data_IF_818257582644
#
_entry.id   IF_818257582644
#
_cell.length_a   1.000
_cell.length_b   1.000
_cell.length_c   1.000
_cell.angle_alpha   90.00
_cell.angle_beta   90.00
_cell.angle_gamma   90.00
#
_symmetry.space_group_name_H-M   'P 1'
#
loop_
_entity.id
_entity.type
_entity.pdbx_description
1 polymer ?
#
# COMPACT_ATOMS: atom_id res chain seq x y z
N UNK A 1 8.11 1.43 -48.18
CA UNK A 1 6.92 1.12 -47.14
C UNK A 1 7.68 1.73 -45.93
N UNK A 2 7.26 3.18 -45.03
CA UNK A 2 7.75 3.16 -43.49
C UNK A 2 7.21 2.30 -42.70
N UNK A 3 8.49 1.42 -42.37
CA UNK A 3 7.71 0.63 -41.10
C UNK A 3 6.92 1.13 -39.96
N UNK A 4 6.06 0.12 -39.83
CA UNK A 4 4.80 0.68 -38.97
C UNK A 4 6.31 -0.04 -37.25
N UNK A 5 4.89 0.46 -36.03
CA UNK A 5 5.58 0.25 -35.01
C UNK A 5 4.63 0.28 -33.88
N UNK A 6 4.38 -0.59 -32.67
CA UNK A 6 3.33 -0.38 -31.68
C UNK A 6 3.78 0.02 -30.67
N UNK A 7 3.60 1.33 -30.34
CA UNK A 7 3.78 1.94 -28.27
C UNK A 7 3.63 1.08 -27.68
N UNK A 8 4.57 1.06 -26.36
CA UNK A 8 4.36 -0.01 -25.21
C UNK A 8 3.69 1.03 -24.72
N UNK A 9 3.59 2.07 -24.36
CA UNK A 9 2.64 3.42 -23.39
C UNK A 9 0.99 3.37 -24.05
N UNK A 10 1.01 3.88 -25.20
CA UNK A 10 -0.34 4.04 -25.74
C UNK A 10 -1.30 2.38 -26.71
N UNK A 11 -0.50 1.76 -26.80
CA UNK A 11 -0.68 0.89 -27.40
C UNK A 11 -1.22 0.72 -29.11
N UNK A 12 -0.82 2.39 -29.49
CA UNK A 12 -1.49 2.55 -31.13
C UNK A 12 0.01 1.99 -31.74
N UNK A 13 -0.79 1.31 -33.19
CA UNK A 13 0.15 1.30 -34.29
C UNK A 13 0.40 2.91 -34.64
N UNK A 14 1.94 2.69 -34.81
CA UNK A 14 1.53 4.18 -35.75
C UNK A 14 3.22 4.66 -36.76
N UNK A 15 3.42 5.16 -37.97
CA UNK A 15 4.22 4.63 -38.62
C UNK A 15 5.34 5.37 -37.68
N UNK A 16 6.74 4.11 -38.25
CA UNK A 16 8.07 4.60 -37.33
C UNK A 16 8.43 6.23 -37.68
N UNK A 17 9.17 6.76 -36.92
CA UNK A 17 9.93 7.86 -37.59
C UNK A 17 10.91 7.98 -38.35
N UNK A 18 10.96 8.14 -39.40
CA UNK A 18 12.39 7.88 -40.84
C UNK A 18 13.56 8.63 -40.15
N UNK A 19 13.56 9.91 -39.10
CA UNK A 19 14.76 9.98 -38.83
C UNK A 19 15.54 9.05 -37.80
N UNK A 20 15.06 8.08 -37.10
CA UNK A 20 15.80 7.37 -36.24
C UNK A 20 16.51 6.28 -37.27
N UNK A 21 17.52 5.94 -36.94
CA UNK A 21 18.60 4.85 -37.52
C UNK A 21 18.35 3.28 -37.93
N UNK A 22 17.94 2.95 -38.96
CA UNK A 22 17.56 1.84 -38.90
C UNK A 22 17.38 0.90 -38.54
N UNK A 23 18.36 0.43 -37.51
CA UNK A 23 19.11 -0.41 -36.37
C UNK A 23 18.33 0.14 -35.31
N UNK A 24 17.99 1.03 -34.84
CA UNK A 24 17.25 1.53 -33.59
C UNK A 24 15.36 1.16 -33.31
N UNK A 25 15.33 0.34 -33.06
CA UNK A 25 13.87 -0.28 -32.75
C UNK A 25 13.42 1.27 -32.17
N UNK A 26 12.41 1.87 -32.53
CA UNK A 26 11.41 2.53 -31.78
C UNK A 26 10.25 2.05 -31.04
N UNK A 27 10.46 2.27 -29.50
CA UNK A 27 9.20 1.70 -28.58
C UNK A 27 8.06 2.62 -27.94
N UNK A 28 8.35 4.00 -28.28
CA UNK A 28 7.60 4.74 -27.93
C UNK A 28 6.92 5.64 -29.08
N UNK A 29 6.36 6.67 -28.39
CA UNK A 29 5.39 6.97 -29.84
C UNK A 29 5.99 8.68 -29.43
N UNK A 30 5.77 9.77 -30.69
CA UNK A 30 5.89 11.17 -29.95
C UNK A 30 4.92 12.02 -29.07
N UNK A 31 3.81 11.26 -28.82
CA UNK A 31 3.09 11.64 -28.10
C UNK A 31 3.26 12.49 -26.65
N UNK A 32 2.84 13.58 -25.58
CA UNK A 32 3.58 13.94 -24.78
C UNK A 32 3.87 12.88 -23.09
N UNK A 33 2.36 12.55 -23.60
CA UNK A 33 2.20 11.03 -22.36
C UNK A 33 3.31 9.86 -22.13
N UNK A 34 3.34 9.50 -23.95
CA UNK A 34 4.39 8.18 -24.52
C UNK A 34 5.79 8.90 -23.86
N UNK A 35 6.14 9.81 -23.74
CA UNK A 35 7.68 10.27 -23.75
C UNK A 35 7.89 10.51 -21.94
N UNK A 36 6.52 11.01 -21.48
CA UNK A 36 6.89 10.66 -20.11
C UNK A 36 6.81 9.46 -19.48
N UNK A 37 6.09 8.65 -20.00
CA UNK A 37 6.32 7.36 -19.58
C UNK A 37 7.38 6.54 -19.88
N UNK A 38 8.11 6.83 -21.22
CA UNK A 38 9.67 6.38 -21.26
C UNK A 38 10.53 6.70 -20.45
N UNK A 39 10.76 8.21 -20.10
CA UNK A 39 11.14 8.80 -19.04
C UNK A 39 11.35 8.04 -18.19
N UNK A 40 9.87 8.12 -17.14
CA UNK A 40 9.72 7.42 -16.40
C UNK A 40 10.04 5.73 -15.97
N UNK A 41 9.87 5.09 -17.32
CA UNK A 41 10.41 3.65 -17.12
C UNK A 41 11.97 3.57 -16.87
N UNK A 42 12.69 4.08 -17.67
CA UNK A 42 13.78 4.49 -17.68
C UNK A 42 14.83 5.13 -16.63
N UNK A 43 13.92 5.92 -16.25
CA UNK A 43 14.26 6.43 -14.68
C UNK A 43 14.13 5.36 -13.42
N UNK A 44 12.83 4.29 -13.76
CA UNK A 44 12.91 3.53 -12.54
C UNK A 44 13.71 2.27 -12.83
N UNK A 45 13.74 2.10 -13.98
CA UNK A 45 14.91 0.99 -14.49
C UNK A 45 16.53 1.15 -13.69
N UNK A 46 16.60 2.25 -14.12
CA UNK A 46 18.20 3.00 -13.54
C UNK A 46 18.05 3.15 -12.10
N UNK A 47 16.93 3.43 -11.43
CA UNK A 47 16.95 3.30 -9.87
C UNK A 47 17.20 1.90 -9.27
N UNK A 48 16.81 0.80 -9.95
CA UNK A 48 16.77 -0.65 -9.46
C UNK A 48 17.99 -0.86 -9.77
N UNK A 49 18.79 -0.67 -10.97
CA UNK A 49 20.13 -1.13 -11.75
C UNK A 49 21.11 -0.57 -11.01
N UNK A 50 21.37 0.85 -10.83
CA UNK A 50 22.37 1.62 -10.10
C UNK A 50 22.23 2.16 -9.01
N UNK A 51 22.90 1.26 -8.09
CA UNK A 51 22.62 1.80 -6.69
C UNK A 51 23.41 3.22 -6.19
N UNK A 52 24.30 3.16 -6.86
CA UNK A 52 24.82 5.32 -6.73
C UNK A 52 23.96 6.27 -7.14
N UNK A 53 23.30 5.70 -8.48
CA UNK A 53 22.07 6.50 -8.98
C UNK A 53 21.20 6.72 -7.70
N UNK A 54 20.34 5.34 -6.89
CA UNK A 54 19.54 5.60 -5.84
C UNK A 54 20.48 6.22 -4.94
N UNK A 55 21.58 6.30 -4.29
CA UNK A 55 21.96 6.69 -3.66
C UNK A 55 21.71 8.54 -3.56
N UNK A 56 22.53 8.45 -4.89
CA UNK A 56 21.66 10.38 -4.81
C UNK A 56 20.88 10.76 -4.97
N UNK A 57 19.89 10.26 -5.33
CA UNK A 57 18.25 10.47 -5.45
C UNK A 57 17.80 10.43 -3.98
N UNK A 58 17.99 9.68 -3.19
CA UNK A 58 18.13 9.53 -1.52
C UNK A 58 18.40 11.09 -0.80
N UNK A 59 19.77 11.17 -1.06
CA UNK A 59 20.92 11.94 -0.38
C UNK A 59 20.00 13.71 -0.70
N UNK A 60 19.65 13.92 -2.56
CA UNK A 60 18.95 14.82 -2.64
C UNK A 60 17.51 15.45 -1.61
N UNK A 61 17.24 13.98 -1.69
CA UNK A 61 15.63 14.34 -0.71
C UNK A 61 15.93 14.67 0.66
N UNK A 62 17.15 13.95 1.07
CA UNK A 62 17.40 14.25 2.63
C UNK A 62 17.50 15.63 2.44
N UNK A 63 18.64 16.04 2.17
CA UNK A 63 18.59 17.69 1.77
C UNK A 63 17.62 18.53 1.89
N UNK A 64 17.08 18.19 0.53
CA UNK A 64 15.45 19.00 0.99
C UNK A 64 14.99 19.20 1.53
N UNK A 65 14.59 17.81 2.16
CA UNK A 65 13.66 17.51 3.67
C UNK A 65 14.17 18.52 5.04
N UNK A 66 15.54 18.47 5.21
CA UNK A 66 16.28 19.61 6.06
C UNK A 66 15.79 20.47 5.59
N UNK A 67 16.02 21.48 4.86
CA UNK A 67 16.19 23.29 4.30
C UNK A 67 15.06 23.02 4.13
N UNK A 68 13.68 22.66 3.90
CA UNK A 68 12.21 22.53 4.36
C UNK A 68 11.38 22.05 5.36
N UNK A 69 10.61 21.74 6.10
CA UNK A 69 10.00 21.35 7.09
C UNK A 69 8.68 21.15 5.96
N UNK A 70 8.52 19.80 6.10
CA UNK A 70 7.02 19.18 5.42
C UNK A 70 5.84 19.74 5.94
N UNK A 71 5.80 19.82 6.70
CA UNK A 71 3.91 20.59 7.40
C UNK A 71 3.93 21.79 6.29
N UNK A 72 5.13 22.67 7.02
CA UNK A 72 4.83 23.90 5.65
C UNK A 72 4.55 23.99 4.37
N UNK A 73 5.77 23.01 3.94
CA UNK A 73 5.72 23.09 2.56
C UNK A 73 4.31 22.14 2.09
N UNK A 74 4.15 21.59 2.63
CA UNK A 74 2.50 20.74 2.15
C UNK A 74 1.19 21.67 2.22
N UNK A 75 1.62 22.47 3.32
CA UNK A 75 0.25 24.07 3.58
C UNK A 75 -0.02 24.92 2.65
N UNK A 76 1.52 25.53 2.23
CA UNK A 76 1.55 26.61 0.83
C UNK A 76 1.49 25.35 -0.36
N UNK A 77 1.80 24.14 -0.50
CA UNK A 77 1.11 23.15 -1.53
C UNK A 77 -0.28 23.14 -1.88
N UNK A 78 -1.07 22.73 -0.90
CA UNK A 78 -2.09 22.55 -1.05
C UNK A 78 -2.99 23.88 -1.26
N UNK A 79 -2.90 25.13 -0.63
CA UNK A 79 -3.26 26.75 -0.68
C UNK A 79 -3.10 27.42 -2.21
N UNK A 80 -1.93 26.66 -2.40
CA UNK A 80 -1.78 27.21 -4.08
C UNK A 80 -2.06 26.25 -4.87
N UNK A 81 -2.32 25.10 -4.75
CA UNK A 81 -2.87 24.36 -6.16
C UNK A 81 -4.22 23.67 -5.15
N UNK A 82 -5.55 24.45 -5.18
CA UNK A 82 -6.63 23.93 -4.88
C UNK A 82 -6.91 22.64 -5.92
N UNK A 83 -7.25 22.75 -7.03
CA UNK A 83 -7.33 21.77 -8.23
C UNK A 83 -6.64 20.38 -7.75
N UNK A 84 -5.74 20.65 -7.48
CA UNK A 84 -4.54 19.08 -6.61
C UNK A 84 -5.54 18.58 -5.46
N UNK A 85 -5.84 19.57 -4.66
CA UNK A 85 -7.21 18.66 -3.48
C UNK A 85 -7.99 18.13 -4.01
N UNK A 86 -8.79 18.95 -4.39
CA UNK A 86 -10.24 18.33 -4.97
C UNK A 86 -10.14 17.15 -5.88
N UNK A 87 -9.12 17.08 -6.60
CA UNK A 87 -8.82 15.81 -6.97
C UNK A 87 -8.30 14.50 -6.37
N UNK A 88 -7.63 15.24 -5.74
CA UNK A 88 -7.04 14.02 -4.94
C UNK A 88 -8.69 13.46 -3.71
N UNK A 89 -9.36 14.79 -3.10
CA UNK A 89 -10.70 14.14 -2.03
C UNK A 89 -11.58 13.64 -3.20
N UNK A 90 -11.82 13.60 -4.32
CA UNK A 90 -12.56 12.60 -5.40
C UNK A 90 -11.54 11.08 -5.21
N UNK A 91 -11.04 11.16 -5.86
CA UNK A 91 -9.63 9.91 -5.74
C UNK A 91 -9.93 9.49 -4.56
N UNK A 92 -9.74 9.76 -3.46
CA UNK A 92 -9.96 9.46 -1.98
C UNK A 92 -11.45 8.65 -1.97
N UNK A 93 -12.15 9.33 -1.84
CA UNK A 93 -13.80 8.59 -2.04
C UNK A 93 -13.99 7.62 -2.84
N UNK A 94 -13.76 7.39 -3.89
CA UNK A 94 -13.53 6.20 -4.97
C UNK A 94 -12.76 5.31 -4.20
N UNK A 95 -11.34 5.67 -3.76
CA UNK A 95 -10.82 4.47 -3.45
C UNK A 95 -11.78 4.15 -1.83
N UNK A 96 -12.69 4.96 -1.08
CA UNK A 96 -13.00 4.71 0.09
C UNK A 96 -14.15 3.88 -0.22
N UNK A 97 -15.31 4.07 -0.89
CA UNK A 97 -16.17 3.32 -1.73
C UNK A 97 -16.17 1.81 -2.25
N UNK A 98 -14.63 1.92 -3.12
CA UNK A 98 -13.83 0.30 -3.63
C UNK A 98 -13.59 -0.79 -2.03
N UNK A 99 -13.03 0.16 -0.98
CA UNK A 99 -12.80 -0.72 0.22
C UNK A 99 -13.99 -0.90 0.72
N UNK A 100 -14.79 -0.06 1.21
CA UNK A 100 -16.28 -0.40 2.00
C UNK A 100 -16.81 -1.62 0.79
N UNK A 101 -16.90 -1.45 -0.53
CA UNK A 101 -17.52 -2.98 -1.04
C UNK A 101 -16.56 -4.15 -0.98
N UNK A 102 -15.28 -3.98 -0.73
CA UNK A 102 -14.88 -4.88 -0.68
C UNK A 102 -14.85 -5.33 1.02
N UNK A 103 -15.45 -6.73 1.26
CA UNK A 103 -16.01 -6.97 2.33
C UNK A 103 -14.96 -7.44 3.33
N UNK A 104 -13.90 -6.82 3.60
CA UNK A 104 -12.99 -7.32 4.64
C UNK A 104 -13.98 -7.09 5.92
N UNK A 105 -13.79 -8.16 7.03
CA UNK A 105 -13.95 -7.64 8.36
C UNK A 105 -13.13 -6.19 8.54
N UNK A 106 -14.34 -5.47 9.19
CA UNK A 106 -13.79 -3.76 10.05
C UNK A 106 -13.38 -4.12 11.18
N UNK A 107 -11.74 -3.84 10.98
CA UNK A 107 -11.52 -3.82 12.49
C UNK A 107 -11.76 -2.41 12.49
N UNK A 108 -12.86 -2.38 13.76
CA UNK A 108 -12.90 -1.08 14.11
C UNK A 108 -12.21 -0.55 15.68
N UNK A 109 -11.20 -0.32 15.33
CA UNK A 109 -10.13 0.15 16.73
C UNK A 109 -10.82 0.66 17.72
N UNK A 110 -11.13 0.14 18.96
CA UNK A 110 -11.89 0.58 20.28
C UNK A 110 -11.13 0.00 20.97
N UNK A 111 -9.89 0.89 21.07
CA UNK A 111 -8.59 0.63 21.98
C UNK A 111 -7.59 -0.15 22.07
N UNK A 112 -6.46 0.35 22.06
CA UNK A 112 -5.49 -0.30 21.73
C UNK A 112 -4.95 -0.22 22.85
N UNK A 113 -4.99 -1.63 24.13
CA UNK A 113 -4.41 -1.41 25.32
C UNK A 113 -4.72 -3.20 25.80
N UNK A 114 -3.83 -3.95 24.98
CA UNK A 114 -2.94 -4.62 26.40
C UNK A 114 -2.16 -5.68 25.63
N UNK A 115 -0.84 -5.08 25.46
CA UNK A 115 0.35 -5.88 25.05
C UNK A 115 1.40 -6.20 26.30
N UNK A 116 0.74 -7.22 27.15
CA UNK A 116 1.50 -7.52 27.97
C UNK A 116 0.97 -9.21 28.36
N UNK A 117 1.85 -9.69 27.50
CA UNK A 117 1.94 -10.92 27.78
C UNK A 117 1.76 -11.55 29.59
N UNK A 118 1.16 -11.97 30.24
CA UNK A 118 1.96 -11.86 31.63
C UNK A 118 1.77 -13.59 31.05
N UNK A 119 3.01 -14.22 32.01
CA UNK A 119 3.54 -15.55 31.88
C UNK A 119 2.25 -16.67 32.42
N UNK A 120 1.33 -16.17 32.79
CA UNK A 120 0.27 -16.81 33.68
C UNK A 120 -0.95 -17.68 32.91
N UNK A 121 -0.42 -18.19 31.86
CA UNK A 121 -1.78 -19.10 31.24
C UNK A 121 -2.91 -18.30 31.35
N UNK A 122 -3.37 -16.86 31.29
CA UNK A 122 -4.61 -16.69 31.25
C UNK A 122 -5.30 -16.22 29.94
N UNK A 123 -6.10 -16.77 29.58
CA UNK A 123 -6.52 -16.21 28.01
C UNK A 123 -8.06 -16.10 28.56
N UNK A 124 -8.18 -14.62 27.56
CA UNK A 124 -9.70 -13.69 27.50
C UNK A 124 -10.23 -14.79 26.24
N UNK A 125 -11.24 -15.39 26.32
CA UNK A 125 -11.85 -15.71 25.70
C UNK A 125 -13.41 -14.77 24.87
N UNK A 126 -13.35 -14.65 24.13
CA UNK A 126 -14.76 -13.68 23.36
C UNK A 126 -15.39 -14.72 22.76
N UNK A 127 -17.03 -14.60 22.67
CA UNK A 127 -18.10 -15.80 21.45
C UNK A 127 -17.92 -14.98 20.50
N UNK A 128 -17.62 -15.12 19.49
CA UNK A 128 -17.57 -14.91 18.02
C UNK A 128 -19.38 -15.12 17.28
N UNK A 129 -19.72 -14.43 17.00
CA UNK A 129 -21.55 -14.77 16.36
C UNK A 129 -20.81 -14.18 14.31
N UNK A 130 -21.00 -15.44 14.16
CA UNK A 130 -20.47 -15.35 12.65
C UNK A 130 -19.87 -13.88 11.92
N UNK A 131 -18.86 -14.22 12.19
CA UNK A 131 -18.45 -12.76 11.54
C UNK A 131 -17.84 -11.57 12.07
N UNK A 132 -19.03 -11.65 13.02
CA UNK A 132 -18.96 -9.79 13.85
C UNK A 132 -18.29 -10.25 14.99
N UNK A 133 -16.98 -9.67 15.55
CA UNK A 133 -16.79 -9.96 16.93
C UNK A 133 -17.31 -8.67 17.35
N UNK A 134 -18.18 -9.39 18.31
CA UNK A 134 -19.25 -7.93 19.19
C UNK A 134 -17.94 -7.50 20.53
N UNK A 135 -18.58 -6.63 21.03
CA UNK A 135 -17.98 -6.71 22.58
C UNK A 135 -19.10 -7.34 23.28
N UNK A 136 -18.60 -8.78 23.34
CA UNK A 136 -19.38 -9.68 24.53
C UNK A 136 -18.42 -9.37 26.07
N UNK A 137 -19.08 -9.82 26.68
CA UNK A 137 -18.02 -9.68 28.17
C UNK A 137 -17.43 -10.83 28.33
N UNK A 138 -15.82 -10.77 28.40
CA UNK A 138 -14.94 -11.41 28.03
C UNK A 138 -14.92 -12.17 29.37
N UNK A 139 -15.30 -13.74 29.06
CA UNK A 139 -14.24 -14.70 29.81
C UNK A 139 -13.17 -14.99 30.45
N UNK A 140 -12.71 -15.04 31.49
CA UNK A 140 -11.26 -15.63 31.80
C UNK A 140 -11.07 -16.63 31.84
N UNK A 141 -10.66 -17.68 30.90
CA UNK A 141 -10.35 -19.07 31.52
C UNK A 141 -9.20 -18.78 31.41
N UNK A 142 -8.67 -19.97 32.83
CA UNK A 142 -7.27 -20.38 33.31
C UNK A 142 -6.89 -21.83 32.77
N UNK A 143 -5.78 -22.21 31.53
CA UNK A 143 -5.46 -23.28 31.09
C UNK A 143 -4.35 -24.11 31.53
N UNK A 144 -4.54 -25.12 32.88
CA UNK A 144 -3.64 -26.43 33.00
C UNK A 144 -3.64 -27.28 32.31
N UNK A 145 -2.16 -27.55 31.99
CA UNK A 145 -1.93 -28.66 31.16
C UNK A 145 -1.34 -30.00 32.29
N UNK A 146 -2.47 -30.71 32.22
CA UNK A 146 -1.80 -31.75 32.63
C UNK A 146 -1.19 -33.05 31.59
N UNK A 147 -0.21 -32.72 31.78
CA UNK A 147 0.43 -34.02 31.39
C UNK A 147 1.03 -35.50 32.20
N UNK A 148 0.03 -36.31 32.10
CA UNK A 148 0.56 -37.59 32.86
C UNK A 148 -1.43 -38.23 32.18
N UNK A 149 -0.54 -39.36 32.48
CA UNK A 149 -2.15 -40.50 32.48
C UNK A 149 -2.80 -40.34 33.17
N UNK A 150 -3.94 -40.22 33.38
CA UNK A 150 -5.13 -40.67 33.88
C UNK A 150 -6.19 -39.56 33.73
N UNK A 151 -6.78 -39.10 33.06
CA UNK A 151 -7.61 -38.07 33.24
C UNK A 151 -9.35 -39.30 33.54
N UNK A 152 -9.31 -38.96 35.18
CA UNK A 152 -10.62 -39.17 35.80
C UNK A 152 -11.51 -38.14 35.79
N UNK A 153 -12.85 -37.78 35.03
CA UNK A 153 -13.60 -37.24 35.49
C UNK A 153 -14.26 -37.18 36.52
N UNK A 154 -14.24 -36.38 37.63
CA UNK A 154 -15.34 -36.13 38.21
C UNK A 154 -16.28 -35.66 38.36
N UNK A 155 -17.30 -36.04 37.66
CA UNK A 155 -18.56 -35.30 37.27
C UNK A 155 -19.46 -35.52 39.07
N UNK A 156 -19.22 -33.85 39.62
CA UNK A 156 -20.12 -33.95 40.89
C UNK A 156 -21.13 -33.36 40.27
N UNK A 157 -22.40 -34.00 40.61
CA UNK A 157 -24.01 -33.75 40.01
C UNK A 157 -24.67 -33.21 41.12
N UNK A 158 -24.98 -31.92 40.97
CA UNK A 158 -25.78 -31.33 41.94
C UNK A 158 -25.48 -30.84 43.62
#
# INVERSE_FOLDING_TARGET
MPGTFTCRHCGKTLPRNPRLKKNKKQSYCNAPECKQAKKSARKKERYQTDPSYRQRHLDRQKLWRSNRPAHEYQKQYRESHPEYVDLNRELQTKRNCRRKNRTAPVIVNGTPLSLQASNDKAYAIISVKRGKIVNGTPFLAQMQILTGKEAVFRQISN
#
